data_IF_624132756807
#
_entry.id   IF_624132756807
#
_cell.length_a   1.000
_cell.length_b   1.000
_cell.length_c   1.000
_cell.angle_alpha   90.00
_cell.angle_beta   90.00
_cell.angle_gamma   90.00
#
_symmetry.space_group_name_H-M   'P 1'
#
loop_
_entity.id
_entity.type
_entity.pdbx_description
1 polymer ?
#
# COMPACT_ATOMS: atom_id res chain seq x y z
N UNK A 1 -33.73 -2.27 5.89
CA UNK A 1 -32.50 -2.62 4.63
C UNK A 1 -32.03 -3.72 5.51
N UNK A 2 -31.90 -4.85 4.95
CA UNK A 2 -31.53 -5.71 5.47
C UNK A 2 -30.10 -5.95 5.36
N UNK A 3 -29.20 -5.64 6.60
CA UNK A 3 -27.48 -5.88 6.02
C UNK A 3 -27.37 -7.18 6.40
N UNK A 4 -26.70 -8.19 5.24
CA UNK A 4 -26.67 -9.14 5.33
C UNK A 4 -24.90 -9.48 5.76
N UNK A 5 -25.01 -9.56 7.05
CA UNK A 5 -24.11 -9.40 7.79
C UNK A 5 -23.50 -11.05 8.41
N UNK A 6 -23.10 -11.46 7.56
CA UNK A 6 -21.94 -12.83 7.62
C UNK A 6 -22.04 -13.26 6.69
N UNK A 7 -22.31 -13.51 4.98
CA UNK A 7 -21.94 -13.97 4.06
C UNK A 7 -21.11 -12.95 3.08
N UNK A 8 -20.62 -11.75 3.46
CA UNK A 8 -19.90 -11.32 2.25
C UNK A 8 -18.02 -12.07 2.54
N UNK A 9 -17.72 -11.70 1.61
CA UNK A 9 -15.83 -11.45 1.28
C UNK A 9 -15.13 -10.28 1.95
N UNK A 10 -16.05 -9.34 1.43
CA UNK A 10 -15.31 -7.65 1.56
C UNK A 10 -16.14 -7.01 2.66
N UNK A 11 -15.17 -6.58 3.37
CA UNK A 11 -16.12 -5.65 4.28
C UNK A 11 -15.84 -4.16 4.51
N UNK A 12 -16.69 -2.79 4.87
CA UNK A 12 -16.62 -1.52 5.65
C UNK A 12 -16.09 -1.74 7.18
N UNK A 13 -15.20 -1.00 7.30
CA UNK A 13 -15.37 -0.63 8.79
C UNK A 13 -14.91 0.22 9.63
N UNK A 14 -15.26 0.86 9.91
CA UNK A 14 -15.25 2.11 10.52
C UNK A 14 -14.31 2.06 12.56
N UNK A 15 -13.88 3.38 12.43
CA UNK A 15 -13.05 3.31 14.16
C UNK A 15 -13.70 4.18 14.73
N UNK A 16 -14.21 4.66 15.94
CA UNK A 16 -15.03 5.34 16.67
C UNK A 16 -14.22 5.74 18.07
N UNK A 17 -13.46 7.19 18.06
CA UNK A 17 -13.49 7.07 19.23
C UNK A 17 -14.42 7.51 20.71
N UNK A 18 -13.43 7.19 21.77
CA UNK A 18 -13.40 6.80 22.95
C UNK A 18 -14.34 7.65 23.40
N UNK A 19 -13.54 8.53 23.41
CA UNK A 19 -13.26 10.31 24.29
C UNK A 19 -14.73 10.82 23.66
N UNK A 20 -15.18 11.07 22.82
CA UNK A 20 -16.34 11.51 21.49
C UNK A 20 -17.38 10.95 21.23
N UNK A 21 -16.47 9.93 20.92
CA UNK A 21 -18.05 8.75 19.99
C UNK A 21 -18.25 9.24 18.89
N UNK A 22 -17.14 9.58 18.26
CA UNK A 22 -17.01 10.33 16.63
C UNK A 22 -16.44 9.41 16.01
N UNK A 23 -16.44 9.00 14.66
CA UNK A 23 -16.06 7.98 13.54
C UNK A 23 -14.70 8.98 13.20
N UNK A 24 -13.41 8.23 13.72
CA UNK A 24 -12.46 9.19 13.10
C UNK A 24 -11.73 8.40 12.09
N UNK A 25 -11.97 6.97 11.44
CA UNK A 25 -11.22 6.63 10.18
C UNK A 25 -12.00 5.24 9.87
N UNK A 26 -12.56 5.34 8.03
CA UNK A 26 -12.99 4.23 7.43
C UNK A 26 -12.12 3.47 6.64
N UNK A 27 -11.95 2.32 6.37
CA UNK A 27 -11.32 0.71 5.88
C UNK A 27 -12.51 0.14 5.06
N UNK A 28 -11.68 -0.24 4.41
CA UNK A 28 -12.07 -1.66 3.60
C UNK A 28 -11.14 -2.75 4.01
N UNK A 29 -11.45 -4.37 3.73
CA UNK A 29 -10.66 -5.44 4.34
C UNK A 29 -11.53 -6.71 3.12
N UNK A 30 -10.75 -7.62 3.14
CA UNK A 30 -10.86 -8.67 3.07
C UNK A 30 -11.14 -9.40 4.53
N UNK A 31 -12.10 -10.57 4.57
CA UNK A 31 -12.18 -11.34 5.53
C UNK A 31 -11.20 -12.40 5.22
N UNK A 32 -11.13 -13.15 6.43
CA UNK A 32 -9.99 -14.38 6.20
C UNK A 32 -10.72 -15.38 6.50
N UNK A 33 -10.55 -16.64 6.11
CA UNK A 33 -11.48 -18.21 5.64
C UNK A 33 -11.02 -19.14 6.65
N UNK A 34 -10.02 -19.14 7.38
CA UNK A 34 -9.21 -20.16 8.38
C UNK A 34 -9.37 -20.10 9.54
N UNK A 35 -9.85 -18.97 10.24
CA UNK A 35 -10.40 -18.57 11.31
C UNK A 35 -11.34 -18.55 11.70
N UNK A 36 -11.57 -19.04 12.84
CA UNK A 36 -12.96 -18.48 13.64
C UNK A 36 -13.36 -17.24 14.60
N UNK A 37 -11.80 -16.70 14.84
CA UNK A 37 -11.89 -15.26 15.81
C UNK A 37 -12.27 -14.38 15.04
N UNK A 38 -13.43 -13.57 15.77
CA UNK A 38 -13.29 -11.90 15.07
C UNK A 38 -12.71 -11.46 14.69
N UNK A 39 -11.60 -11.18 15.82
CA UNK A 39 -10.69 -10.14 15.37
C UNK A 39 -9.65 -10.93 14.33
N UNK A 40 -9.29 -11.92 14.08
CA UNK A 40 -8.79 -12.42 12.59
C UNK A 40 -10.02 -12.53 11.42
N UNK A 41 -11.09 -12.55 11.81
CA UNK A 41 -11.64 -12.71 10.36
C UNK A 41 -11.65 -11.39 9.68
N UNK A 42 -11.69 -10.37 11.11
CA UNK A 42 -11.74 -9.60 10.00
C UNK A 42 -10.37 -8.15 10.45
N UNK A 43 -9.88 -8.92 10.10
CA UNK A 43 -8.05 -9.14 10.89
C UNK A 43 -7.66 -6.77 10.44
N UNK A 44 -7.68 -7.00 8.73
CA UNK A 44 -7.47 -5.58 8.59
C UNK A 44 -8.63 -4.35 9.21
N UNK A 45 -9.40 -4.98 10.03
CA UNK A 45 -10.20 -3.54 11.01
C UNK A 45 -9.27 -3.49 12.36
N UNK A 46 -8.94 -4.54 12.97
CA UNK A 46 -7.85 -4.80 14.31
C UNK A 46 -6.27 -4.34 13.81
N UNK A 47 -5.62 -4.10 12.74
CA UNK A 47 -4.62 -4.25 12.74
C UNK A 47 -4.08 -2.70 12.66
N UNK A 48 -3.40 -1.82 13.93
CA UNK A 48 -2.23 -1.23 14.25
C UNK A 48 -1.26 -0.91 13.35
N UNK A 49 -0.41 -1.37 12.77
CA UNK A 49 0.29 -1.58 11.96
C UNK A 49 0.11 -0.47 10.58
N UNK A 50 0.64 0.38 9.81
CA UNK A 50 0.92 1.11 8.53
C UNK A 50 -0.60 1.69 8.60
N UNK A 51 -0.74 2.02 9.77
CA UNK A 51 -1.44 3.48 10.00
C UNK A 51 -0.96 4.93 9.33
N UNK A 52 -1.71 5.97 8.76
CA UNK A 52 -0.98 7.13 8.73
C UNK A 52 -0.90 7.75 10.01
N UNK A 53 0.10 9.06 10.16
CA UNK A 53 0.03 9.64 11.14
C UNK A 53 -0.99 10.47 11.92
N UNK A 54 -2.11 11.10 11.46
CA UNK A 54 -2.86 11.23 11.45
C UNK A 54 -3.77 10.63 13.03
N UNK A 55 -4.30 9.48 11.97
CA UNK A 55 -4.47 8.03 13.00
C UNK A 55 -3.69 7.59 14.24
N UNK A 56 -2.68 7.42 13.85
CA UNK A 56 -1.81 7.60 15.08
C UNK A 56 -1.87 8.47 16.14
N UNK A 57 -1.82 9.67 15.79
CA UNK A 57 -2.08 10.84 17.12
C UNK A 57 -3.37 10.67 17.74
N UNK A 58 -4.23 10.27 16.90
CA UNK A 58 -5.79 9.97 17.60
C UNK A 58 -5.52 8.81 18.50
N UNK A 59 -5.00 7.87 18.18
CA UNK A 59 -4.93 6.36 18.81
C UNK A 59 -3.95 6.90 19.95
N UNK A 60 -2.98 7.41 20.04
CA UNK A 60 -2.21 7.71 21.22
C UNK A 60 -2.50 8.42 22.72
N UNK A 61 -3.65 9.45 22.24
CA UNK A 61 -4.41 9.93 23.17
C UNK A 61 -5.66 9.29 23.59
N UNK A 62 -6.86 8.60 22.99
CA UNK A 62 -7.86 7.99 23.52
C UNK A 62 -7.40 6.45 22.75
N UNK A 63 -8.60 5.70 23.64
CA UNK A 63 -9.45 4.16 23.25
C UNK A 63 -9.98 4.68 22.18
N UNK A 64 -10.73 3.45 21.37
CA UNK A 64 -11.19 3.57 19.75
C UNK A 64 -11.76 1.93 19.84
N UNK A 65 -12.65 1.94 19.25
CA UNK A 65 -13.86 0.97 18.90
C UNK A 65 -14.02 0.67 17.38
N UNK A 66 -14.10 -0.92 17.22
CA UNK A 66 -13.51 -0.97 15.58
C UNK A 66 -15.12 -1.79 15.48
N UNK A 67 -15.68 -1.27 14.60
CA UNK A 67 -17.11 -1.87 14.23
C UNK A 67 -17.51 -2.19 12.72
N UNK A 68 -18.00 -3.02 11.98
CA UNK A 68 -18.10 -3.36 10.81
C UNK A 68 -19.73 -3.09 10.35
N UNK A 69 -19.50 -2.24 9.23
CA UNK A 69 -20.79 -1.63 8.73
C UNK A 69 -21.40 -2.01 7.87
N UNK A 70 -20.75 -2.98 6.73
CA UNK A 70 -21.30 -3.52 5.22
C UNK A 70 -20.51 -4.74 5.05
N UNK A 71 -21.02 -5.49 4.85
CA UNK A 71 -20.21 -6.59 4.30
C UNK A 71 -20.99 -6.76 2.59
N UNK A 72 -20.18 -7.33 1.58
CA UNK A 72 -20.86 -7.81 0.12
C UNK A 72 -19.53 -8.88 -0.23
N UNK A 73 -20.26 -9.65 -1.32
CA UNK A 73 -19.40 -10.59 -2.37
C UNK A 73 -18.81 -9.40 -3.25
N UNK A 74 -19.85 -8.30 -3.80
CA UNK A 74 -18.77 -7.39 -4.36
C UNK A 74 -18.28 -6.62 -4.06
N UNK A 75 -16.50 -6.26 -4.50
CA UNK A 75 -15.89 -5.78 -3.96
C UNK A 75 -16.14 -3.90 -4.26
N UNK A 76 -16.50 -4.04 -5.87
CA UNK A 76 -17.15 -2.60 -6.42
C UNK A 76 -17.97 -2.11 -5.34
N UNK A 77 -18.94 -2.61 -5.30
CA UNK A 77 -20.08 -2.17 -3.92
C UNK A 77 -19.20 -1.29 -2.79
N UNK A 78 -18.60 -2.47 -2.51
CA UNK A 78 -18.00 -2.23 -1.02
C UNK A 78 -16.64 -0.81 -1.52
N UNK A 79 -16.60 -0.39 -2.12
CA UNK A 79 -15.35 1.02 -2.89
C UNK A 79 -16.52 1.98 -2.93
N UNK A 80 -17.42 1.66 -3.53
CA UNK A 80 -18.15 3.15 -4.01
C UNK A 80 -18.99 2.85 -2.68
N UNK A 81 -19.72 2.44 -1.51
CA UNK A 81 -19.84 2.30 -0.01
C UNK A 81 -18.73 3.29 0.75
N UNK A 82 -17.42 2.82 0.47
CA UNK A 82 -16.66 3.67 1.28
C UNK A 82 -16.61 5.13 0.80
N UNK A 83 -16.51 4.98 -0.40
CA UNK A 83 -16.03 6.91 -0.89
C UNK A 83 -17.47 7.11 -0.39
N UNK A 84 -18.70 6.86 -0.50
CA UNK A 84 -19.96 7.74 0.02
C UNK A 84 -19.32 7.82 1.85
N UNK A 85 -19.13 6.47 2.73
CA UNK A 85 -18.86 7.10 3.84
C UNK A 85 -18.07 7.97 4.06
N UNK A 86 -16.45 7.97 3.38
CA UNK A 86 -15.86 9.18 3.86
C UNK A 86 -16.43 10.63 3.13
N UNK A 87 -17.03 10.58 2.32
CA UNK A 87 -18.02 11.89 1.74
C UNK A 87 -18.65 12.58 2.93
N UNK A 88 -19.42 11.31 3.75
CA UNK A 88 -20.71 11.70 4.80
C UNK A 88 -19.93 12.54 5.78
N UNK A 89 -18.96 11.79 6.27
CA UNK A 89 -17.91 11.96 7.25
C UNK A 89 -17.08 12.90 7.68
N UNK A 90 -16.63 13.14 6.27
CA UNK A 90 -15.54 14.30 5.51
C UNK A 90 -13.91 13.92 6.44
N UNK A 91 -13.19 14.50 5.70
CA UNK A 91 -11.84 14.63 6.09
C UNK A 91 -11.33 15.09 7.04
N UNK A 92 -10.65 14.99 8.24
CA UNK A 92 -10.20 15.98 8.63
C UNK A 92 -9.23 17.04 8.22
N UNK A 93 -8.04 16.66 6.93
CA UNK A 93 -6.85 17.43 6.25
C UNK A 93 -7.14 17.96 5.72
N UNK A 94 -9.01 17.66 5.32
CA UNK A 94 -9.15 19.22 4.28
C UNK A 94 -10.23 19.99 5.71
N UNK A 95 -10.12 19.90 6.59
CA UNK A 95 -11.41 20.89 6.96
C UNK A 95 -12.56 20.52 7.46
N UNK A 96 -13.32 19.48 6.61
CA UNK A 96 -15.00 19.08 6.51
C UNK A 96 -15.36 18.30 7.15
N UNK A 97 -14.46 17.79 8.20
CA UNK A 97 -15.24 16.73 9.06
C UNK A 97 -14.11 15.49 10.24
N UNK A 98 -14.30 14.74 10.69
CA UNK A 98 -13.53 14.18 11.49
C UNK A 98 -12.63 13.00 10.90
N UNK A 99 -12.66 12.60 10.11
CA UNK A 99 -12.17 11.48 9.30
C UNK A 99 -10.25 11.74 8.70
N UNK A 100 -9.39 10.52 9.56
CA UNK A 100 -7.88 10.33 9.41
C UNK A 100 -7.98 9.50 7.84
N UNK A 101 -8.79 9.76 7.21
CA UNK A 101 -8.37 9.25 5.85
C UNK A 101 -7.62 10.45 4.72
N UNK A 102 -6.62 10.10 4.52
CA UNK A 102 -5.64 11.20 3.32
C UNK A 102 -6.67 10.82 2.16
N UNK A 103 -7.08 9.71 1.30
CA UNK A 103 -7.95 9.67 0.18
C UNK A 103 -9.41 9.59 0.52
N UNK A 104 -10.08 9.46 -0.65
CA UNK A 104 -12.01 10.04 -0.74
C UNK A 104 -11.97 8.69 -1.08
N UNK A 105 -11.04 7.40 -0.92
CA UNK A 105 -12.02 5.61 -0.79
C UNK A 105 -10.96 5.08 -2.20
N UNK A 106 -11.94 4.24 -2.58
CA UNK A 106 -12.08 3.53 -4.00
C UNK A 106 -10.77 2.61 -3.88
N UNK A 107 -10.27 2.55 -4.75
CA UNK A 107 -8.87 1.85 -5.24
C UNK A 107 -7.34 2.70 -5.04
N UNK A 108 -7.39 3.64 -4.28
CA UNK A 108 -6.44 4.79 -3.48
C UNK A 108 -5.44 4.97 -4.82
N UNK A 109 -4.36 4.84 -4.46
CA UNK A 109 -3.20 5.19 -5.16
C UNK A 109 -2.82 4.67 -6.55
N UNK A 110 -3.61 3.79 -6.61
CA UNK A 110 -3.08 2.75 -7.86
C UNK A 110 -3.23 3.86 -9.17
N UNK A 111 -3.84 4.68 -9.32
CA UNK A 111 -4.58 5.34 -10.32
C UNK A 111 -3.70 6.68 -10.81
N UNK A 112 -2.81 7.26 -9.09
CA UNK A 112 -1.95 8.28 -9.00
C UNK A 112 -0.83 7.65 -10.23
N UNK A 113 -0.62 9.11 -10.36
CA UNK A 113 0.53 9.08 -11.62
C UNK A 113 1.83 8.98 -10.77
N UNK A 114 2.31 8.27 -10.30
CA UNK A 114 4.17 7.97 -9.56
C UNK A 114 4.83 9.89 -9.04
N UNK A 115 4.73 10.64 -8.44
CA UNK A 115 5.54 11.43 -8.14
C UNK A 115 6.56 11.43 -8.83
N UNK A 116 7.45 11.57 -10.13
CA UNK A 116 8.41 12.26 -10.66
C UNK A 116 9.24 12.82 -9.41
N UNK A 117 10.56 12.04 -9.01
CA UNK A 117 11.62 12.55 -8.11
C UNK A 117 11.94 13.24 -8.71
N UNK A 118 12.13 14.80 -7.50
CA UNK A 118 12.89 16.25 -8.32
C UNK A 118 14.76 15.46 -8.83
N UNK A 119 14.85 16.26 -9.78
CA UNK A 119 16.68 16.13 -9.84
C UNK A 119 17.32 15.82 -9.30
N UNK A 120 17.34 16.84 -7.93
CA UNK A 120 17.79 17.20 -6.56
C UNK A 120 17.79 16.24 -5.88
N UNK A 121 16.47 15.82 -5.64
CA UNK A 121 16.00 14.27 -4.88
C UNK A 121 16.95 13.67 -6.06
N UNK A 122 16.87 13.05 -6.62
CA UNK A 122 17.68 11.71 -7.48
C UNK A 122 19.13 11.49 -7.30
N UNK A 123 19.62 13.07 -7.80
CA UNK A 123 21.29 13.06 -7.22
C UNK A 123 21.71 12.95 -5.45
N UNK A 124 20.85 13.66 -4.52
CA UNK A 124 21.19 13.45 -3.03
C UNK A 124 20.85 12.05 -2.96
N UNK A 125 20.42 11.08 -3.24
CA UNK A 125 19.84 9.51 -3.18
C UNK A 125 21.36 8.92 -4.18
N UNK A 126 21.91 9.43 -5.17
CA UNK A 126 23.10 8.70 -6.10
C UNK A 126 24.15 9.35 -5.32
N UNK A 127 24.27 10.21 -4.43
CA UNK A 127 25.44 10.10 -3.57
C UNK A 127 25.59 9.75 -2.09
N UNK A 128 24.07 9.58 -1.94
CA UNK A 128 24.53 9.12 -0.68
C UNK A 128 24.29 7.15 -0.67
N UNK A 129 23.84 6.91 -1.49
CA UNK A 129 24.25 5.22 -2.22
C UNK A 129 25.77 5.09 -2.79
N UNK A 130 26.31 6.27 -2.87
CA UNK A 130 27.78 5.82 -3.88
C UNK A 130 28.87 6.12 -2.56
N UNK A 131 28.55 6.67 -1.76
CA UNK A 131 29.49 7.19 -0.88
C UNK A 131 28.94 5.78 0.87
N UNK A 132 28.30 5.20 0.67
CA UNK A 132 27.98 3.78 0.97
C UNK A 132 28.52 2.67 0.64
N UNK A 133 29.91 2.38 0.99
CA UNK A 133 30.76 1.32 0.39
C UNK A 133 30.27 0.23 1.34
N UNK A 134 29.70 -0.23 0.38
CA UNK A 134 29.37 -1.90 0.57
C UNK A 134 30.64 -3.14 1.17
N UNK A 135 30.01 -3.45 2.19
CA UNK A 135 31.35 -4.35 3.33
C UNK A 135 31.49 -5.34 2.26
N UNK A 136 32.58 -5.81 2.44
CA UNK A 136 33.19 -7.12 2.14
C UNK A 136 32.08 -8.81 1.98
N UNK A 137 31.32 -8.50 3.38
CA UNK A 137 31.30 -9.51 3.04
C UNK A 137 29.68 -9.34 2.54
N UNK A 138 29.13 -8.36 2.60
CA UNK A 138 27.48 -8.13 2.06
C UNK A 138 28.05 -8.77 0.45
N UNK A 139 29.35 -7.82 -0.29
CA UNK A 139 29.21 -8.05 -1.39
C UNK A 139 30.04 -9.83 -1.88
N UNK A 140 30.40 -10.38 -0.85
CA UNK A 140 30.58 -12.09 -0.97
C UNK A 140 29.41 -13.22 -0.32
N UNK A 141 28.09 -12.24 0.69
CA UNK A 141 27.41 -13.02 0.39
C UNK A 141 26.42 -12.89 -0.63
N UNK A 142 26.57 -11.65 -1.55
CA UNK A 142 25.58 -11.44 -2.83
C UNK A 142 26.00 -12.35 -4.20
N UNK A 143 27.72 -12.82 -3.84
CA UNK A 143 28.16 -13.11 -5.19
C UNK A 143 27.82 -14.96 -4.45
N UNK A 144 27.81 -15.28 -3.35
CA UNK A 144 27.21 -17.09 -2.98
C UNK A 144 26.32 -16.74 -3.52
N UNK A 145 25.32 -15.75 -3.35
CA UNK A 145 23.55 -16.03 -3.53
C UNK A 145 23.26 -16.22 -4.71
N UNK A 146 24.39 -15.38 -5.87
CA UNK A 146 24.06 -15.48 -7.13
C UNK A 146 24.37 -16.60 -7.66
N UNK A 147 25.36 -17.47 -7.00
CA UNK A 147 26.23 -18.56 -7.72
C UNK A 147 25.09 -19.59 -7.51
N UNK A 148 24.71 -19.69 -5.86
CA UNK A 148 23.98 -20.88 -5.84
C UNK A 148 22.73 -20.45 -6.20
N UNK A 149 21.87 -19.61 -6.69
CA UNK A 149 20.44 -19.38 -7.34
C UNK A 149 20.77 -18.24 -8.77
N UNK A 150 21.78 -18.84 -9.37
CA UNK A 150 21.43 -17.60 -10.64
C UNK A 150 20.15 -17.91 -11.17
N UNK A 151 19.84 -16.20 -11.50
CA UNK A 151 18.87 -16.11 -11.82
C UNK A 151 19.17 -15.90 -13.60
N UNK A 152 18.44 -17.45 -14.18
CA UNK A 152 18.53 -17.42 -15.50
C UNK A 152 17.26 -17.06 -16.50
N UNK A 153 17.17 -15.98 -16.37
CA UNK A 153 15.92 -15.34 -16.74
C UNK A 153 16.46 -15.33 -18.74
N UNK A 154 16.97 -15.47 -18.97
CA UNK A 154 17.40 -15.45 -20.48
C UNK A 154 17.87 -17.28 -21.12
N UNK A 155 17.25 -18.25 -19.77
CA UNK A 155 18.05 -19.44 -20.52
C UNK A 155 16.20 -20.04 -21.24
N UNK A 156 16.63 -20.28 -22.19
CA UNK A 156 15.59 -20.78 -23.46
C UNK A 156 14.83 -19.88 -24.02
N UNK A 157 15.45 -18.39 -23.87
CA UNK A 157 14.88 -17.18 -24.46
C UNK A 157 15.82 -16.85 -25.59
N UNK A 158 15.58 -16.34 -27.21
CA UNK A 158 15.96 -16.10 -27.98
C UNK A 158 15.53 -14.59 -28.05
N UNK A 159 17.04 -13.50 -28.56
CA UNK A 159 16.53 -12.26 -28.77
C UNK A 159 15.76 -12.01 -29.69
N UNK A 160 14.77 -11.18 -29.97
CA UNK A 160 14.44 -10.48 -30.89
C UNK A 160 15.31 -10.19 -32.21
N UNK A 161 15.32 -10.07 -33.13
CA UNK A 161 15.97 -9.67 -34.41
C UNK A 161 16.55 -8.66 -34.19
N UNK A 162 15.80 -7.32 -34.11
CA UNK A 162 15.14 -6.20 -33.93
C UNK A 162 16.57 -5.66 -32.61
N UNK A 163 16.62 -6.67 -31.28
CA UNK A 163 17.54 -6.61 -30.33
C UNK A 163 19.28 -7.12 -30.96
N UNK A 164 19.24 -8.22 -31.52
CA UNK A 164 20.54 -8.57 -31.85
C UNK A 164 21.25 -6.88 -32.44
N UNK A 165 20.34 -6.43 -33.65
CA UNK A 165 20.35 -5.60 -33.98
C UNK A 165 21.47 -4.41 -33.78
N UNK A 166 20.21 -3.53 -32.29
CA UNK A 166 20.48 -2.63 -31.91
C UNK A 166 22.08 -3.41 -31.01
N UNK A 167 22.34 -4.33 -30.97
CA UNK A 167 23.37 -4.90 -30.09
C UNK A 167 24.84 -4.86 -30.63
N UNK A 168 24.83 -5.05 -31.54
CA UNK A 168 25.88 -4.89 -33.34
C UNK A 168 26.24 -3.67 -33.53
N UNK A 169 25.55 -2.46 -33.16
CA UNK A 169 26.20 -1.02 -33.39
C UNK A 169 26.88 -1.02 -32.88
N UNK A 170 28.16 -0.93 -32.76
CA UNK A 170 29.27 -0.60 -32.43
C UNK A 170 28.72 1.35 -30.92
N UNK A 171 29.11 1.04 -29.53
CA UNK A 171 28.50 2.35 -29.09
C UNK A 171 29.45 3.39 -29.57
N UNK A 172 29.37 4.55 -30.05
CA UNK A 172 29.67 5.48 -30.15
C UNK A 172 30.08 6.21 -28.59
N UNK A 173 31.73 5.73 -28.67
CA UNK A 173 32.02 6.87 -27.50
C UNK A 173 31.62 8.55 -27.66
N UNK A 174 30.48 9.10 -26.66
CA UNK A 174 30.87 10.28 -26.20
C UNK A 174 32.27 11.08 -25.99
N UNK A 175 32.75 11.58 -26.98
CA UNK A 175 34.32 12.49 -26.61
C UNK A 175 33.19 13.44 -26.11
N UNK A 176 33.99 13.80 -24.54
CA UNK A 176 33.83 15.17 -23.81
C UNK A 176 34.38 16.01 -24.26
#
# INVERSE_FOLDING_TARGET
MNCDVGQGKYFIYRHIRSDKNIPFYIGVGTKTSYTNTFNEIYRRAFKRTGRNQLWNNIVSKTQYTVEIIIESKDYNYILEKEIELIKLYGRYDLGVGSLANLTDGGIGNQNMPRRKCSEETKQRISKSTKEVAKSTEHKTALSKAKLENPVRYWKGKTFSEEHKLKLRKPKTKKIL
#
